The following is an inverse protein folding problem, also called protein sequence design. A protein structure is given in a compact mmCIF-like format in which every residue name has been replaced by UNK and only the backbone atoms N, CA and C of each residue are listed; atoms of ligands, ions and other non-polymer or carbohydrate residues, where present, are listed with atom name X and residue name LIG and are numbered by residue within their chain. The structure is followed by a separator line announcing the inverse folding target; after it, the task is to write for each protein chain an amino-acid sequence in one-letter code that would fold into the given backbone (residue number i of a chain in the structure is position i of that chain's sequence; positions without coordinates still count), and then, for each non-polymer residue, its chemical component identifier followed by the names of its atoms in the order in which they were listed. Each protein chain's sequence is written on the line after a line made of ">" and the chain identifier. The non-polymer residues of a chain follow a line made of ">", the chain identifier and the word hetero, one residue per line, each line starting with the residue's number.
data_IF_677178549963
#
_entry.id   IF_677178549963
#
_cell.length_a   1.000
_cell.length_b   1.000
_cell.length_c   1.000
_cell.angle_alpha   90.00
_cell.angle_beta   90.00
_cell.angle_gamma   90.00
#
_symmetry.space_group_name_H-M   'P 1'
#
loop_
_entity.id
_entity.type
_entity.pdbx_description
1 polymer ?
#
# COMPACT_ATOMS: atom_id res chain seq x y z
N UNK A 1 35.10 -18.73 37.86
CA UNK A 1 33.73 -18.44 37.42
C UNK A 1 33.78 -18.13 36.06
N UNK A 2 32.75 -19.22 35.64
CA UNK A 2 32.24 -19.09 34.52
C UNK A 2 31.05 -18.94 33.91
N UNK A 3 30.13 -18.41 32.66
CA UNK A 3 29.45 -18.49 31.85
C UNK A 3 28.30 -16.93 32.47
N UNK A 4 28.07 -16.06 31.56
CA UNK A 4 27.05 -16.56 30.49
C UNK A 4 26.74 -15.17 29.13
N UNK A 5 27.83 -15.19 28.07
CA UNK A 5 27.30 -14.62 27.13
C UNK A 5 25.87 -14.76 26.85
N UNK A 6 24.90 -13.18 26.67
CA UNK A 6 23.75 -13.60 26.44
C UNK A 6 23.64 -13.35 25.15
N UNK A 7 23.46 -14.00 24.01
CA UNK A 7 22.86 -14.01 22.66
C UNK A 7 21.81 -13.25 22.67
N UNK A 8 21.46 -12.51 22.24
CA UNK A 8 20.36 -11.97 21.40
C UNK A 8 19.91 -12.26 20.15
N UNK A 9 19.27 -13.33 20.21
CA UNK A 9 18.36 -13.93 18.99
C UNK A 9 16.79 -13.39 18.89
N UNK A 10 16.78 -12.33 18.28
CA UNK A 10 15.21 -11.90 17.97
C UNK A 10 15.21 -11.24 17.03
N UNK A 11 14.97 -11.76 15.34
CA UNK A 11 13.92 -12.15 14.62
C UNK A 11 13.54 -10.83 13.89
N UNK A 12 13.36 -10.67 12.68
CA UNK A 12 12.47 -10.03 11.49
C UNK A 12 11.59 -9.18 11.39
N UNK A 13 11.60 -8.16 11.02
CA UNK A 13 10.54 -7.72 10.53
C UNK A 13 9.49 -6.25 10.91
N UNK A 14 10.11 -5.23 10.72
CA UNK A 14 9.28 -4.12 10.49
C UNK A 14 9.78 -3.34 9.67
N UNK A 15 9.24 -3.47 8.25
CA UNK A 15 9.91 -2.26 7.37
C UNK A 15 9.00 -0.96 7.34
N UNK A 16 9.65 0.25 7.61
CA UNK A 16 8.71 1.53 8.79
C UNK A 16 7.51 1.46 7.64
N UNK A 17 6.54 1.94 7.79
CA UNK A 17 5.35 2.86 7.19
C UNK A 17 5.87 3.96 7.69
N UNK A 18 6.54 4.65 6.44
CA UNK A 18 7.50 6.23 6.42
C UNK A 18 6.19 7.06 7.03
N UNK A 19 6.20 7.25 8.05
CA UNK A 19 5.62 8.95 8.70
C UNK A 19 6.27 8.87 9.87
N UNK A 20 7.72 9.31 9.78
CA UNK A 20 8.58 10.15 10.78
C UNK A 20 9.85 10.35 10.35
N UNK A 21 10.22 10.95 9.47
CA UNK A 21 12.20 11.22 9.61
C UNK A 21 11.88 12.63 9.17
N UNK A 22 11.94 13.44 10.86
CA UNK A 22 11.42 14.75 10.75
C UNK A 22 12.75 15.51 10.04
N UNK A 23 13.02 16.52 9.52
CA UNK A 23 13.23 17.83 9.16
C UNK A 23 14.88 17.91 8.31
N UNK A 24 15.27 17.14 8.31
CA UNK A 24 16.90 16.69 7.99
C UNK A 24 17.37 16.38 6.51
N UNK A 25 16.39 15.05 6.19
CA UNK A 25 16.26 14.42 5.23
C UNK A 25 15.15 14.94 3.63
N UNK A 26 14.36 15.70 3.91
CA UNK A 26 13.63 16.62 3.07
C UNK A 26 14.17 17.07 1.92
N UNK A 27 15.72 17.15 1.60
CA UNK A 27 16.38 17.62 0.59
C UNK A 27 16.52 16.59 -0.24
N UNK A 28 16.78 15.04 0.10
CA UNK A 28 17.43 13.69 -0.44
C UNK A 28 16.01 13.27 -0.73
N UNK A 29 14.53 13.61 0.04
CA UNK A 29 13.45 12.98 -0.40
C UNK A 29 13.08 13.49 -1.78
N UNK A 30 13.23 14.83 -1.39
CA UNK A 30 12.81 15.85 -2.95
C UNK A 30 13.59 15.63 -3.65
N UNK A 31 15.03 15.21 -3.56
CA UNK A 31 16.12 15.12 -5.04
C UNK A 31 15.31 13.33 -5.34
N UNK A 32 15.40 12.46 -4.24
CA UNK A 32 14.76 10.81 -4.61
C UNK A 32 13.58 10.83 -5.77
N UNK A 33 12.50 11.62 -5.26
CA UNK A 33 10.77 11.75 -5.74
C UNK A 33 11.53 12.82 -7.41
N UNK A 34 12.24 13.57 -7.03
CA UNK A 34 12.45 14.49 -8.79
C UNK A 34 13.47 13.26 -9.97
N UNK A 35 14.42 12.66 -9.06
CA UNK A 35 15.20 11.83 -10.05
C UNK A 35 14.72 10.72 -10.43
N UNK A 36 14.34 9.70 -9.41
CA UNK A 36 13.70 8.49 -9.78
C UNK A 36 12.27 8.57 -10.51
N UNK A 37 11.82 7.79 -11.41
CA UNK A 37 10.73 7.53 -11.75
C UNK A 37 9.87 7.11 -10.11
N UNK A 38 8.43 7.68 -10.31
CA UNK A 38 8.06 6.85 -9.26
C UNK A 38 7.84 5.34 -10.08
N UNK A 39 8.04 4.38 -9.20
CA UNK A 39 7.96 2.90 -9.60
C UNK A 39 6.77 2.79 -10.32
N UNK A 40 7.04 1.76 -11.22
CA UNK A 40 5.55 1.09 -12.35
C UNK A 40 4.51 0.59 -11.19
N UNK A 41 4.88 0.99 -10.14
CA UNK A 41 3.37 -0.13 -8.46
C UNK A 41 3.29 1.07 -7.74
N UNK A 42 3.50 2.67 -7.87
CA UNK A 42 3.29 3.75 -7.49
C UNK A 42 2.14 4.12 -7.69
N UNK A 43 1.52 3.83 -8.59
CA UNK A 43 0.27 4.31 -9.09
C UNK A 43 -1.63 3.71 -8.64
N UNK A 44 -0.80 2.85 -7.36
CA UNK A 44 -2.02 2.48 -6.17
C UNK A 44 -2.30 3.26 -5.54
N UNK A 45 -3.76 3.94 -6.37
CA UNK A 45 -4.46 5.21 -5.77
C UNK A 45 -5.73 4.65 -6.13
N UNK A 46 -6.80 4.69 -5.42
CA UNK A 46 -8.36 4.07 -5.23
C UNK A 46 -8.76 4.95 -6.89
N UNK A 47 -9.93 4.34 -7.90
CA UNK A 47 -9.84 5.35 -8.72
C UNK A 47 -10.75 5.96 -8.65
N UNK A 48 -11.77 5.97 -7.80
CA UNK A 48 -12.74 6.79 -7.01
C UNK A 48 -12.71 7.81 -6.25
N UNK A 49 -11.42 7.64 -5.10
CA UNK A 49 -11.49 8.80 -4.22
C UNK A 49 -9.68 9.92 -5.03
N UNK A 50 -9.46 9.46 -5.78
CA UNK A 50 -7.88 9.27 -5.96
C UNK A 50 -6.55 9.04 -4.75
N UNK A 51 -6.88 8.33 -3.30
CA UNK A 51 -6.25 8.85 -2.43
C UNK A 51 -5.88 7.26 -2.33
N UNK A 52 -4.34 7.41 -1.87
CA UNK A 52 -3.86 5.75 -1.05
C UNK A 52 -3.83 6.00 0.19
N UNK A 53 -4.69 5.36 1.18
CA UNK A 53 -4.66 5.25 2.65
C UNK A 53 -5.73 4.12 2.50
N UNK A 54 -6.13 3.74 3.83
CA UNK A 54 -7.01 2.84 4.46
C UNK A 54 -6.16 0.96 3.33
N UNK A 55 -5.48 1.09 3.42
CA UNK A 55 -4.80 -0.24 2.53
C UNK A 55 -5.55 -1.69 2.94
N UNK A 56 -5.76 -2.18 4.06
CA UNK A 56 -6.44 -3.20 4.52
C UNK A 56 -8.17 -2.80 4.00
N UNK A 57 -8.52 -1.73 3.58
CA UNK A 57 -10.23 -1.64 3.26
C UNK A 57 -9.71 -1.50 1.37
N UNK A 58 -9.12 -1.74 0.66
CA UNK A 58 -8.42 -1.79 -0.80
C UNK A 58 -8.96 -3.26 -1.50
N UNK A 59 -9.22 -2.90 -2.75
CA UNK A 59 -9.86 -3.89 -3.05
C UNK A 59 -8.79 -4.15 -4.91
N UNK A 60 -8.48 -5.01 -5.57
CA UNK A 60 -7.71 -5.00 -6.48
C UNK A 60 -8.99 -5.96 -7.60
N UNK A 61 -8.69 -4.98 -8.94
CA UNK A 61 -9.35 -5.89 -9.85
C UNK A 61 -8.45 -6.57 -10.34
N UNK A 62 -8.99 -8.20 -10.65
CA UNK A 62 -8.47 -9.46 -11.26
C UNK A 62 -7.88 -9.26 -12.20
N UNK A 63 -8.53 -7.98 -13.09
CA UNK A 63 -8.40 -8.32 -14.67
C UNK A 63 -7.59 -6.99 -15.07
N UNK A 64 -7.70 -5.89 -14.31
CA UNK A 64 -6.78 -4.60 -14.35
C UNK A 64 -6.16 -4.27 -13.44
N UNK A 65 -5.81 -4.76 -12.89
CA UNK A 65 -4.86 -4.35 -11.16
C UNK A 65 -5.24 -3.15 -10.52
N UNK A 66 -6.41 -2.49 -10.89
CA UNK A 66 -6.68 -1.12 -10.41
C UNK A 66 -7.35 -0.92 -9.13
N UNK A 67 -6.75 -0.08 -8.27
CA UNK A 67 -7.25 -0.26 -6.67
C UNK A 67 -8.65 0.61 -6.32
N UNK A 68 -9.44 0.15 -5.42
CA UNK A 68 -10.72 0.96 -4.73
C UNK A 68 -11.05 0.56 -3.86
N UNK A 69 -11.23 1.36 -2.76
CA UNK A 69 -12.11 1.28 -1.32
C UNK A 69 -13.14 0.83 -1.33
N UNK A 70 -12.99 -0.42 -0.52
CA UNK A 70 -14.77 -0.83 -0.72
C UNK A 70 -15.67 0.21 0.05
N UNK A 71 -15.40 1.43 0.33
CA UNK A 71 -16.30 1.97 0.72
C UNK A 71 -16.58 3.11 -0.11
N UNK A 72 -15.65 3.26 -1.62
CA UNK A 72 -15.87 4.04 -2.27
C UNK A 72 -16.54 3.74 -3.42
N UNK A 73 -17.27 2.41 -3.37
CA UNK A 73 -18.05 1.60 -4.43
C UNK A 73 -19.11 1.87 -3.95
N UNK A 74 -20.09 2.22 -5.44
CA UNK A 74 -21.52 2.12 -5.48
C UNK A 74 -22.26 0.75 -5.74
N UNK A 75 -22.89 -0.18 -5.05
CA UNK A 75 -23.41 0.47 -3.32
C UNK A 75 -21.66 -0.08 -2.75
N UNK A 76 -21.81 0.15 -1.69
CA UNK A 76 -20.29 0.19 -0.80
C UNK A 76 -20.31 -0.60 -0.32
N UNK A 77 -19.52 -1.80 -0.39
CA UNK A 77 -18.45 -3.17 0.27
C UNK A 77 -18.46 -3.34 1.67
N UNK A 78 -19.25 -4.32 2.46
CA UNK A 78 -19.28 -4.14 4.06
C UNK A 78 -17.94 -4.97 3.79
N UNK A 79 -17.46 -5.99 3.28
CA UNK A 79 -16.32 -6.69 3.78
C UNK A 79 -15.31 -7.08 2.24
N UNK A 80 -14.49 -7.40 2.85
CA UNK A 80 -13.74 -7.82 1.10
C UNK A 80 -13.80 -9.50 0.71
N UNK A 81 -14.47 -9.70 -0.69
CA UNK A 81 -14.79 -10.81 -1.47
C UNK A 81 -13.97 -11.53 -0.94
N UNK A 82 -14.34 -12.85 -0.81
CA UNK A 82 -13.48 -13.86 -0.41
C UNK A 82 -13.33 -14.83 -1.79
N UNK A 83 -13.20 -14.44 -3.15
CA UNK A 83 -12.89 -14.84 -4.47
C UNK A 83 -12.79 -13.14 -5.58
N UNK A 84 -12.71 -13.89 -6.59
CA UNK A 84 -12.48 -13.15 -7.75
C UNK A 84 -13.07 -11.50 -7.42
N UNK A 85 -12.47 -10.31 -7.40
CA UNK A 85 -13.39 -9.21 -7.87
C UNK A 85 -12.81 -8.42 -8.90
N UNK A 86 -13.85 -8.01 -9.47
CA UNK A 86 -14.02 -7.11 -10.69
C UNK A 86 -14.71 -5.60 -10.44
N UNK A 87 -13.39 -4.35 -11.23
CA UNK A 87 -13.95 -3.18 -10.57
C UNK A 87 -15.13 -3.04 -11.97
N UNK A 88 -15.99 -1.88 -11.34
CA UNK A 88 -17.02 -1.27 -12.13
C UNK A 88 -17.02 -1.79 -13.52
N UNK A 89 -15.66 -0.76 -14.17
CA UNK A 89 -14.87 -0.55 -15.35
C UNK A 89 -14.97 -1.93 -16.40
N UNK A 90 -14.19 -3.18 -15.59
CA UNK A 90 -14.07 -4.10 -16.13
C UNK A 90 -15.53 -5.16 -16.38
N UNK A 91 -16.44 -4.72 -15.14
CA UNK A 91 -17.70 -5.69 -15.41
C UNK A 91 -18.68 -4.91 -16.66
N UNK A 92 -18.52 -3.51 -16.87
CA UNK A 92 -19.47 -3.11 -17.91
C UNK A 92 -18.20 -3.44 -19.12
N UNK A 93 -17.26 -3.82 -19.14
CA UNK A 93 -16.72 -3.83 -20.45
C UNK A 93 -16.53 -5.10 -21.38
N UNK A 94 -17.22 -6.03 -20.77
CA UNK A 94 -17.30 -7.72 -20.57
C UNK A 94 -18.78 -7.82 -21.09
#
# INVERSE_FOLDING_TARGET
>A
LARKIAEASSSNADEPCVDSVKARDDLLVSVFNTLLPRAPWEDGICKVCGMDKDDDNVLLCDKCDSEYHRYCLNPPLQKIPDGNWYCPSCVASG
#
